data_IF_630599031942
#
_entry.id   IF_630599031942
#
_cell.length_a   1.000
_cell.length_b   1.000
_cell.length_c   1.000
_cell.angle_alpha   90.00
_cell.angle_beta   90.00
_cell.angle_gamma   90.00
#
_symmetry.space_group_name_H-M   'P 1'
#
loop_
_entity.id
_entity.type
_entity.pdbx_description
1 polymer ?
#
# COMPACT_ATOMS: atom_id res chain seq x y z
N UNK A 1 3.76 4.02 -40.66
CA UNK A 1 4.48 4.21 -39.95
C UNK A 1 4.35 4.26 -38.61
N UNK A 2 4.71 2.89 -38.10
CA UNK A 2 4.34 2.68 -36.54
C UNK A 2 4.95 3.51 -35.63
N UNK A 3 4.21 4.18 -34.99
CA UNK A 3 4.56 4.83 -33.73
C UNK A 3 4.43 3.57 -32.65
N UNK A 4 5.44 2.87 -32.32
CA UNK A 4 5.92 1.96 -31.18
C UNK A 4 6.09 3.40 -30.13
N UNK A 5 4.31 3.81 -29.22
CA UNK A 5 4.91 4.15 -27.68
C UNK A 5 5.55 3.96 -26.95
N UNK A 6 6.92 3.59 -26.96
CA UNK A 6 7.67 2.90 -25.76
C UNK A 6 7.37 3.41 -24.39
N UNK A 7 6.69 2.94 -23.74
CA UNK A 7 6.17 3.56 -22.21
C UNK A 7 6.93 3.20 -21.42
N UNK A 8 7.91 4.21 -21.07
CA UNK A 8 8.81 3.99 -20.37
C UNK A 8 8.84 4.88 -18.64
N UNK A 9 8.47 3.79 -17.76
CA UNK A 9 7.64 4.47 -16.50
C UNK A 9 8.93 4.10 -15.02
N UNK A 10 8.96 4.94 -14.20
CA UNK A 10 9.68 4.61 -13.11
C UNK A 10 10.21 3.28 -13.10
N UNK A 11 9.06 2.74 -12.88
CA UNK A 11 9.44 1.17 -12.66
C UNK A 11 10.22 0.46 -13.52
N UNK A 12 10.31 0.66 -14.69
CA UNK A 12 10.84 0.12 -15.63
C UNK A 12 12.63 0.51 -15.50
N UNK A 13 12.32 1.82 -15.46
CA UNK A 13 14.16 2.62 -15.25
C UNK A 13 14.54 1.87 -13.91
N UNK A 14 13.42 1.65 -12.37
CA UNK A 14 14.28 1.49 -11.59
C UNK A 14 14.57 -0.22 -11.96
N UNK A 15 14.16 -0.76 -12.61
CA UNK A 15 14.64 -2.33 -12.51
C UNK A 15 15.47 -1.92 -13.40
N UNK A 16 15.71 -1.62 -14.53
CA UNK A 16 16.97 -1.42 -14.80
C UNK A 16 18.04 -0.99 -14.36
N UNK A 17 17.72 0.06 -13.59
CA UNK A 17 18.97 0.31 -12.36
C UNK A 17 19.19 -0.86 -12.00
N UNK A 18 18.48 -1.20 -11.11
CA UNK A 18 19.01 -2.34 -10.24
C UNK A 18 19.60 -3.32 -10.64
N UNK A 19 19.18 -3.92 -12.02
CA UNK A 19 19.80 -4.92 -12.72
C UNK A 19 21.23 -4.51 -13.20
N UNK A 20 21.60 -3.18 -13.61
CA UNK A 20 22.23 -3.05 -14.86
C UNK A 20 23.42 -1.75 -13.39
N UNK A 21 22.67 -1.25 -12.49
CA UNK A 21 24.04 -0.23 -12.04
C UNK A 21 23.47 -0.31 -10.87
N UNK A 22 23.49 -1.49 -9.98
CA UNK A 22 23.26 -1.61 -8.77
C UNK A 22 24.04 -0.74 -7.17
N UNK A 23 25.61 -0.90 -7.95
CA UNK A 23 26.39 -0.24 -7.28
C UNK A 23 26.46 1.35 -6.99
N UNK A 24 25.89 2.12 -8.05
CA UNK A 24 25.64 3.33 -8.37
C UNK A 24 24.35 3.37 -7.69
N UNK A 25 23.39 2.83 -7.48
CA UNK A 25 21.98 2.60 -6.90
C UNK A 25 22.32 2.53 -5.35
N UNK A 26 22.96 2.18 -4.82
CA UNK A 26 23.09 1.69 -3.17
C UNK A 26 24.24 3.21 -2.75
N UNK A 27 24.78 3.68 -3.26
CA UNK A 27 25.67 5.17 -3.18
C UNK A 27 24.77 6.39 -3.95
N UNK A 28 24.03 6.15 -4.64
CA UNK A 28 23.24 7.33 -4.47
C UNK A 28 22.04 7.38 -3.48
N UNK A 29 21.52 6.14 -3.21
CA UNK A 29 20.99 6.09 -1.82
C UNK A 29 21.40 6.60 -0.55
N UNK A 30 23.01 6.18 -0.77
CA UNK A 30 23.57 6.76 0.75
C UNK A 30 24.10 8.06 0.79
N UNK A 31 23.57 8.69 -0.32
CA UNK A 31 23.67 10.05 -0.17
C UNK A 31 22.51 11.19 0.13
N UNK A 32 21.60 10.36 0.28
CA UNK A 32 20.24 10.93 0.63
C UNK A 32 19.80 10.73 2.04
N UNK A 33 19.14 11.42 2.54
CA UNK A 33 18.42 10.94 3.67
C UNK A 33 17.97 9.68 4.05
N UNK A 34 17.94 8.55 4.83
CA UNK A 34 16.90 7.81 4.50
C UNK A 34 15.34 7.44 3.97
N UNK A 35 14.84 8.87 4.49
CA UNK A 35 13.50 8.75 4.68
C UNK A 35 13.08 9.72 2.66
N UNK A 36 13.94 10.15 2.30
CA UNK A 36 13.97 11.15 1.53
C UNK A 36 14.52 10.54 0.11
N UNK A 37 15.30 9.16 0.09
CA UNK A 37 15.85 8.65 -1.17
C UNK A 37 15.31 8.23 -2.42
N UNK A 38 14.14 7.38 -1.49
CA UNK A 38 12.83 7.12 -2.76
C UNK A 38 12.17 8.14 -3.58
N UNK A 39 11.99 9.52 -2.50
CA UNK A 39 11.30 10.22 -3.63
C UNK A 39 12.41 11.34 -4.43
N UNK A 40 14.12 10.96 -3.94
CA UNK A 40 14.70 11.88 -4.58
C UNK A 40 14.94 11.42 -5.52
N UNK A 41 14.73 9.42 -5.79
CA UNK A 41 15.20 9.07 -7.30
C UNK A 41 14.12 9.09 -7.90
N UNK A 42 12.76 8.82 -7.11
CA UNK A 42 11.98 9.15 -8.29
C UNK A 42 11.54 10.28 -8.96
N UNK A 43 11.95 11.45 -8.23
CA UNK A 43 11.78 12.57 -9.04
C UNK A 43 12.66 12.64 -9.73
N UNK A 44 14.10 12.36 -10.18
CA UNK A 44 15.13 12.32 -10.66
C UNK A 44 14.50 11.77 -12.19
N UNK A 45 14.01 10.61 -11.80
CA UNK A 45 13.61 9.18 -13.00
C UNK A 45 11.95 10.07 -13.72
N UNK A 46 11.62 11.21 -12.89
CA UNK A 46 10.47 11.65 -13.36
C UNK A 46 10.50 12.70 -14.38
N UNK A 47 11.96 13.60 -13.91
CA UNK A 47 12.66 14.16 -14.68
C UNK A 47 13.24 14.03 -15.64
N UNK A 48 13.81 12.95 -15.67
CA UNK A 48 13.93 12.52 -17.05
C UNK A 48 13.03 11.93 -18.48
N UNK A 49 11.99 11.19 -17.83
CA UNK A 49 10.99 10.93 -18.78
C UNK A 49 10.28 11.97 -18.98
N UNK A 50 10.35 12.77 -18.55
CA UNK A 50 10.08 14.63 -18.83
C UNK A 50 10.91 15.44 -19.70
N UNK A 51 12.12 15.06 -19.84
CA UNK A 51 13.39 15.62 -20.68
C UNK A 51 13.19 14.96 -21.98
N UNK A 52 12.52 13.95 -21.78
CA UNK A 52 12.98 12.68 -23.26
C UNK A 52 11.20 12.37 -23.64
N UNK A 53 10.41 13.08 -23.41
CA UNK A 53 9.12 13.12 -23.80
C UNK A 53 8.85 11.74 -23.94
N UNK A 54 8.67 11.50 -22.53
CA UNK A 54 8.06 9.91 -22.03
C UNK A 54 6.85 10.11 -21.46
N UNK A 55 5.14 9.62 -22.39
CA UNK A 55 4.26 9.73 -21.94
C UNK A 55 4.02 8.82 -21.25
N UNK A 56 2.78 8.57 -20.05
CA UNK A 56 2.12 7.90 -19.37
C UNK A 56 0.57 7.42 -19.44
N UNK A 57 0.35 6.05 -19.70
CA UNK A 57 -1.23 5.37 -19.58
C UNK A 57 -0.84 3.90 -19.77
N UNK A 58 -1.61 3.42 -18.46
CA UNK A 58 -3.26 2.48 -18.59
C UNK A 58 -3.85 2.25 -17.54
N UNK A 59 -4.86 2.39 -17.69
CA UNK A 59 -6.00 1.49 -16.72
C UNK A 59 -5.48 -0.56 -16.95
N UNK A 60 -5.45 -0.90 -15.65
CA UNK A 60 -5.76 -2.62 -15.52
C UNK A 60 -7.17 -2.53 -14.72
N UNK A 61 -8.02 -3.35 -15.58
CA UNK A 61 -8.73 -3.93 -14.88
C UNK A 61 -8.54 -5.30 -14.85
N UNK A 62 -8.73 -6.05 -13.49
CA UNK A 62 -9.12 -7.38 -13.23
C UNK A 62 -9.29 -7.63 -11.76
N UNK A 63 -10.67 -7.93 -11.52
CA UNK A 63 -10.95 -7.84 -10.23
C UNK A 63 -11.60 -9.19 -9.79
N UNK A 64 -10.91 -9.82 -8.72
CA UNK A 64 -11.36 -11.09 -8.29
C UNK A 64 -13.01 -11.33 -7.98
N UNK A 65 -13.41 -12.64 -8.12
CA UNK A 65 -15.00 -13.01 -7.60
C UNK A 65 -15.08 -12.66 -6.43
N UNK A 66 -16.34 -12.07 -5.85
CA UNK A 66 -16.72 -11.37 -4.79
C UNK A 66 -16.55 -12.57 -3.59
N UNK A 67 -16.93 -13.84 -4.49
CA UNK A 67 -17.45 -15.08 -3.46
C UNK A 67 -15.72 -15.40 -2.66
N UNK A 68 -14.64 -15.14 -3.32
CA UNK A 68 -13.38 -15.71 -2.61
C UNK A 68 -13.24 -14.51 -1.77
N UNK A 69 -12.97 -13.52 -2.08
CA UNK A 69 -12.81 -12.43 -0.85
C UNK A 69 -13.76 -12.56 0.03
N UNK A 70 -14.56 -13.19 0.21
CA UNK A 70 -16.00 -12.96 1.26
C UNK A 70 -14.89 -14.40 2.57
N UNK A 71 -15.12 -15.25 1.58
CA UNK A 71 -14.06 -16.67 2.37
C UNK A 71 -12.96 -16.24 3.50
N UNK A 72 -12.50 -15.31 2.57
CA UNK A 72 -11.37 -15.03 3.05
C UNK A 72 -11.14 -13.88 4.26
N UNK A 73 -12.46 -12.97 4.27
CA UNK A 73 -12.66 -12.17 5.03
C UNK A 73 -13.14 -12.74 5.81
N UNK A 74 -13.62 -13.53 5.92
CA UNK A 74 -14.12 -14.06 7.55
C UNK A 74 -13.61 -14.92 8.18
N UNK A 75 -12.61 -15.80 7.17
CA UNK A 75 -11.36 -16.41 8.56
C UNK A 75 -10.41 -15.60 9.15
N UNK A 76 -10.01 -14.57 8.25
CA UNK A 76 -9.42 -13.37 9.20
C UNK A 76 -10.05 -12.86 10.17
N UNK A 77 -11.32 -11.89 10.04
CA UNK A 77 -11.81 -11.47 10.59
C UNK A 77 -12.30 -12.35 12.22
N UNK A 78 -12.59 -13.74 12.16
CA UNK A 78 -12.69 -14.91 13.19
C UNK A 78 -11.84 -14.59 14.36
N UNK A 79 -10.24 -14.48 13.63
CA UNK A 79 -9.27 -14.97 14.33
C UNK A 79 -8.72 -13.48 15.51
N UNK A 80 -8.94 -12.52 14.63
CA UNK A 80 -8.92 -10.94 15.02
C UNK A 80 -10.08 -10.42 16.39
N UNK A 81 -10.92 -10.06 16.30
CA UNK A 81 -12.04 -9.70 17.14
C UNK A 81 -12.25 -10.48 18.15
N UNK A 82 -12.42 -9.77 19.30
CA UNK A 82 -12.51 -10.26 20.67
C UNK A 82 -13.81 -10.29 21.10
N UNK A 83 -14.39 -10.43 21.46
CA UNK A 83 -16.12 -9.72 22.09
C UNK A 83 -15.69 -8.88 23.74
N UNK A 84 -16.23 -7.72 24.13
CA UNK A 84 -16.64 -6.92 23.23
C UNK A 84 -15.52 -6.25 22.02
N UNK A 85 -16.06 -5.77 21.03
CA UNK A 85 -15.00 -5.20 20.53
C UNK A 85 -16.04 -3.60 19.38
N UNK A 86 -15.03 -2.78 18.70
CA UNK A 86 -15.74 -1.79 17.79
C UNK A 86 -14.79 -1.75 16.75
N UNK A 87 -15.60 -2.11 15.79
CA UNK A 87 -15.31 -1.84 14.05
C UNK A 87 -15.18 -0.60 13.60
N UNK A 88 -13.94 0.32 13.70
CA UNK A 88 -14.08 1.42 13.39
C UNK A 88 -14.01 1.59 11.28
N UNK A 89 -14.59 2.35 10.85
CA UNK A 89 -14.58 1.89 9.19
C UNK A 89 -15.15 3.73 8.62
N UNK A 90 -14.77 3.43 7.70
CA UNK A 90 -15.30 4.84 6.87
C UNK A 90 -16.99 4.37 6.28
N UNK A 91 -16.94 5.26 5.31
CA UNK A 91 -18.41 5.21 4.90
C UNK A 91 -18.70 4.78 3.78
N UNK A 92 -18.03 3.70 3.41
CA UNK A 92 -17.83 3.00 2.11
C UNK A 92 -18.89 2.41 1.84
N UNK A 93 -19.51 2.35 0.95
CA UNK A 93 -20.95 1.45 0.75
C UNK A 93 -21.21 -0.01 1.46
N UNK A 94 -20.13 -0.83 0.80
CA UNK A 94 -19.79 -2.04 1.43
C UNK A 94 -19.08 -2.75 2.40
N UNK A 95 -19.14 -1.36 3.20
CA UNK A 95 -18.55 -1.37 4.72
C UNK A 95 -19.93 -1.13 5.99
N UNK A 96 -20.92 -0.34 5.32
CA UNK A 96 -22.17 0.03 6.04
C UNK A 96 -23.09 -0.70 5.54
N UNK A 97 -23.29 -1.39 4.66
CA UNK A 97 -24.41 -2.30 4.07
C UNK A 97 -25.11 -2.82 5.63
N UNK A 98 -26.16 -3.17 5.64
CA UNK A 98 -26.91 -4.14 6.44
C UNK A 98 -26.74 -5.76 6.54
N UNK A 99 -26.10 -6.11 5.69
CA UNK A 99 -25.09 -7.51 5.72
C UNK A 99 -24.07 -7.24 6.25
N UNK A 100 -23.07 -6.14 6.33
CA UNK A 100 -22.26 -6.18 6.98
C UNK A 100 -22.76 -5.76 8.53
N UNK A 101 -23.41 -4.89 8.79
CA UNK A 101 -23.40 -4.69 10.35
C UNK A 101 -24.39 -6.24 10.62
N UNK A 102 -25.06 -6.87 9.90
CA UNK A 102 -25.35 -7.96 10.74
C UNK A 102 -24.34 -9.10 11.08
N UNK A 103 -23.29 -9.43 10.06
CA UNK A 103 -21.93 -9.81 10.11
C UNK A 103 -21.61 -10.10 11.26
N UNK A 104 -21.01 -8.77 11.31
CA UNK A 104 -20.10 -7.87 12.38
C UNK A 104 -20.91 -8.61 13.62
N UNK A 105 -21.93 -8.20 13.97
CA UNK A 105 -22.73 -8.23 15.54
C UNK A 105 -22.84 -9.56 15.52
N UNK A 106 -23.46 -10.42 14.74
CA UNK A 106 -24.26 -11.58 14.93
C UNK A 106 -23.31 -12.57 14.90
N UNK A 107 -22.18 -12.50 13.91
CA UNK A 107 -20.87 -14.01 13.67
C UNK A 107 -20.08 -13.61 14.55
N UNK A 108 -19.35 -12.44 14.48
CA UNK A 108 -17.91 -11.53 15.58
C UNK A 108 -18.54 -10.69 16.52
N UNK A 109 -19.89 -10.52 17.11
CA UNK A 109 -20.02 -10.26 18.73
C UNK A 109 -19.62 -8.69 18.47
N UNK A 110 -19.14 -8.40 17.60
CA UNK A 110 -18.67 -6.86 17.84
C UNK A 110 -19.80 -5.47 16.68
N UNK A 111 -19.34 -4.05 17.06
CA UNK A 111 -19.93 -3.23 16.74
C UNK A 111 -19.41 -2.34 15.60
N UNK A 112 -19.98 -2.16 14.50
CA UNK A 112 -19.36 -1.21 13.28
C UNK A 112 -19.84 0.14 14.10
N UNK A 113 -18.51 0.59 13.84
CA UNK A 113 -19.00 2.71 14.05
C UNK A 113 -18.33 2.96 12.56
N UNK A 114 -19.34 3.51 11.84
CA UNK A 114 -19.04 4.52 10.35
C UNK A 114 -18.60 5.57 11.12
N UNK A 115 -17.41 6.08 10.01
CA UNK A 115 -16.96 7.06 10.84
C UNK A 115 -18.37 8.83 9.50
N UNK A 116 -18.33 9.12 9.98
CA UNK A 116 -19.53 10.97 9.11
C UNK A 116 -18.19 10.81 7.69
N UNK A 117 -19.01 11.04 6.36
CA UNK A 117 -18.52 11.70 5.64
C UNK A 117 -17.37 12.38 5.59
N UNK A 118 -16.37 11.75 4.43
CA UNK A 118 -15.46 13.38 4.72
C UNK A 118 -14.71 13.09 5.51
N UNK A 119 -14.92 12.26 6.37
CA UNK A 119 -13.91 12.43 8.25
C UNK A 119 -12.71 11.81 8.03
N UNK A 120 -12.60 10.50 7.15
CA UNK A 120 -11.55 9.49 7.39
C UNK A 120 -10.09 9.79 7.36
N UNK A 121 -9.96 11.14 6.34
CA UNK A 121 -8.21 11.56 6.41
C UNK A 121 -8.11 12.49 7.94
N UNK A 122 -9.21 12.43 9.33
CA UNK A 122 -9.04 13.12 10.05
C UNK A 122 -9.52 11.90 11.41
N UNK A 123 -10.43 11.39 10.78
CA UNK A 123 -11.16 10.21 11.64
C UNK A 123 -10.65 8.98 12.05
N UNK A 124 -9.66 8.35 10.92
CA UNK A 124 -9.49 6.48 10.61
C UNK A 124 -8.10 6.76 11.20
N UNK A 125 -7.81 5.96 12.04
CA UNK A 125 -6.38 5.67 12.87
C UNK A 125 -5.55 5.42 11.59
N UNK A 126 -5.88 4.40 11.03
CA UNK A 126 -5.30 4.08 9.57
C UNK A 126 -4.59 5.50 8.36
N UNK A 127 -5.21 6.09 7.70
CA UNK A 127 -5.09 7.28 7.61
C UNK A 127 -4.28 8.36 8.27
N UNK A 128 -4.95 8.78 9.43
CA UNK A 128 -4.37 9.54 10.21
C UNK A 128 -2.53 9.27 10.39
N UNK A 129 -2.16 7.90 10.89
CA UNK A 129 -0.96 7.91 11.42
C UNK A 129 -0.37 6.78 11.03
N UNK A 130 -1.19 6.02 10.50
CA UNK A 130 -0.30 4.25 9.77
C UNK A 130 0.12 4.39 8.80
N UNK A 131 -0.86 4.95 7.64
CA UNK A 131 -0.74 4.63 5.53
C UNK A 131 0.67 5.62 5.79
N UNK A 132 1.21 6.45 6.00
CA UNK A 132 2.44 7.13 5.93
C UNK A 132 3.45 6.54 6.04
N UNK A 133 3.73 5.94 7.25
CA UNK A 133 5.11 5.03 7.94
C UNK A 133 4.94 3.61 7.10
N UNK A 134 3.37 3.19 6.98
CA UNK A 134 3.36 2.09 6.49
C UNK A 134 4.34 2.16 4.42
N UNK A 135 3.51 3.38 3.92
CA UNK A 135 4.03 3.39 2.64
C UNK A 135 5.34 3.82 2.38
N UNK A 136 5.70 4.17 3.49
CA UNK A 136 7.30 4.73 3.12
C UNK A 136 8.19 3.81 3.59
N UNK A 137 7.77 2.32 3.65
CA UNK A 137 8.31 1.52 4.66
C UNK A 137 8.58 0.45 3.05
N UNK A 138 7.13 0.49 2.45
CA UNK A 138 7.02 -0.10 1.53
C UNK A 138 7.87 0.38 0.56
N UNK A 139 7.73 1.63 -0.13
CA UNK A 139 8.89 2.26 -0.72
C UNK A 139 10.11 2.06 -0.85
N UNK A 140 10.75 1.89 0.85
CA UNK A 140 12.93 1.39 1.39
C UNK A 140 12.63 -0.16 0.77
N UNK A 141 11.39 -0.87 1.13
CA UNK A 141 11.22 -2.40 0.77
C UNK A 141 11.79 -2.71 -0.47
N UNK A 142 10.93 -1.66 -1.46
CA UNK A 142 10.87 -1.75 -2.85
C UNK A 142 11.89 -1.58 -3.58
N UNK A 143 12.78 -0.84 -3.09
CA UNK A 143 13.96 -0.15 -3.81
C UNK A 143 14.63 -1.19 -3.28
N UNK A 144 15.11 -1.79 -1.94
CA UNK A 144 16.05 -2.24 -1.65
C UNK A 144 16.26 -3.79 -2.07
N UNK A 145 15.04 -4.21 -2.63
CA UNK A 145 14.56 -5.61 -2.63
C UNK A 145 15.50 -6.39 -4.05
N UNK A 146 15.65 -7.19 -4.24
CA UNK A 146 16.52 -7.82 -5.32
C UNK A 146 15.55 -7.99 -6.57
N UNK A 147 16.03 -8.42 -7.85
CA UNK A 147 14.87 -8.31 -8.69
C UNK A 147 14.52 -9.04 -8.94
N UNK A 148 13.20 -9.84 -9.35
CA UNK A 148 12.47 -10.87 -9.27
C UNK A 148 12.81 -11.80 -10.65
N UNK A 149 13.47 -12.92 -10.63
CA UNK A 149 13.76 -13.99 -11.59
C UNK A 149 12.42 -14.20 -11.92
N UNK A 150 12.55 -14.51 -13.13
CA UNK A 150 11.74 -15.12 -14.00
C UNK A 150 11.83 -16.61 -13.90
N UNK A 151 10.96 -17.69 -14.51
CA UNK A 151 11.17 -19.18 -14.40
C UNK A 151 12.38 -19.31 -15.08
N UNK A 152 12.76 -20.85 -15.12
CA UNK A 152 13.70 -21.08 -15.81
C UNK A 152 13.12 -21.05 -17.58
N UNK A 153 12.30 -21.25 -18.21
CA UNK A 153 11.84 -20.94 -19.37
C UNK A 153 12.04 -19.34 -19.96
N UNK A 154 11.76 -18.57 -18.87
CA UNK A 154 12.15 -16.83 -19.42
C UNK A 154 12.76 -16.26 -17.64
N UNK A 155 13.96 -16.55 -17.60
CA UNK A 155 14.33 -15.66 -16.30
C UNK A 155 14.36 -14.16 -16.77
N UNK A 156 13.79 -13.67 -17.53
CA UNK A 156 13.93 -12.13 -17.54
C UNK A 156 12.55 -11.60 -16.97
N UNK A 157 11.30 -12.18 -17.26
CA UNK A 157 10.19 -12.33 -17.40
C UNK A 157 9.60 -12.68 -16.32
N UNK A 158 9.34 -11.99 -14.64
CA UNK A 158 8.52 -12.87 -14.30
C UNK A 158 7.46 -12.65 -14.28
N UNK A 159 6.46 -14.01 -13.53
CA UNK A 159 5.49 -14.49 -13.89
C UNK A 159 4.51 -13.48 -13.02
N UNK A 160 3.03 -13.16 -13.15
CA UNK A 160 2.33 -12.45 -12.44
C UNK A 160 2.00 -12.94 -10.62
N UNK A 161 2.36 -14.07 -10.64
CA UNK A 161 2.67 -15.13 -9.55
C UNK A 161 3.59 -14.77 -8.00
N UNK A 162 4.64 -14.73 -9.13
CA UNK A 162 6.11 -14.19 -8.67
C UNK A 162 5.63 -12.43 -8.26
N UNK A 163 5.51 -11.57 -8.98
CA UNK A 163 5.44 -10.15 -8.99
C UNK A 163 4.24 -10.34 -7.93
N UNK A 164 2.87 -11.18 -7.77
CA UNK A 164 2.19 -10.03 -6.31
C UNK A 164 2.98 -11.35 -5.35
N UNK A 165 3.36 -12.35 -5.36
CA UNK A 165 4.27 -12.90 -3.79
C UNK A 165 5.16 -12.01 -3.23
N UNK A 166 5.95 -11.43 -4.60
CA UNK A 166 6.80 -10.08 -3.60
C UNK A 166 6.49 -9.38 -3.71
N UNK A 167 5.34 -8.62 -3.95
CA UNK A 167 4.35 -7.69 -3.44
C UNK A 167 3.69 -7.78 -2.05
N UNK A 168 3.31 -8.74 -1.70
CA UNK A 168 2.38 -9.33 -0.34
C UNK A 168 3.74 -9.29 0.64
N UNK A 169 5.01 -10.67 0.16
CA UNK A 169 5.89 -10.57 1.09
C UNK A 169 6.81 -8.97 1.47
N UNK A 170 6.59 -8.12 0.46
CA UNK A 170 7.14 -6.72 0.34
C UNK A 170 6.37 -5.98 1.53
N UNK A 171 4.60 -6.44 1.57
CA UNK A 171 3.84 -5.65 2.69
C UNK A 171 4.01 -5.76 3.84
N UNK A 172 4.04 -7.11 4.43
CA UNK A 172 4.29 -7.63 5.07
C UNK A 172 5.53 -7.34 6.23
N UNK A 173 6.67 -7.02 5.16
CA UNK A 173 8.08 -6.42 6.16
C UNK A 173 7.45 -5.10 5.90
N UNK A 174 7.16 -4.62 5.33
CA UNK A 174 6.78 -3.14 5.64
C UNK A 174 5.74 -2.93 6.51
N UNK A 175 4.73 -3.86 7.25
CA UNK A 175 4.18 -3.79 7.99
C UNK A 175 4.80 -3.88 9.64
N UNK A 176 5.78 -4.76 9.26
CA UNK A 176 6.43 -5.39 10.77
C UNK A 176 7.50 -4.04 11.14
N UNK A 177 7.31 -3.36 10.20
CA UNK A 177 8.57 -2.11 10.83
C UNK A 177 7.47 -0.96 10.90
N UNK A 178 6.18 -0.87 11.77
CA UNK A 178 4.90 -0.42 12.28
C UNK A 178 4.75 -0.45 13.63
N UNK A 179 5.56 -0.04 14.26
CA UNK A 179 5.66 -0.18 15.48
C UNK A 179 4.12 0.30 16.24
N UNK A 180 4.08 -0.84 17.48
CA UNK A 180 2.80 -0.44 18.55
C UNK A 180 2.75 0.85 18.82
N UNK A 181 3.81 2.00 18.89
CA UNK A 181 3.34 3.05 19.30
C UNK A 181 2.89 3.68 17.89
N UNK A 182 3.27 3.67 17.13
CA UNK A 182 2.68 4.70 15.92
C UNK A 182 1.23 3.89 15.96
N UNK A 183 0.98 2.81 16.36
CA UNK A 183 -0.67 2.41 15.93
C UNK A 183 -1.25 3.34 17.34
N UNK A 184 -1.12 3.20 18.47
CA UNK A 184 -1.70 3.64 19.61
C UNK A 184 -1.31 5.56 19.33
N UNK A 185 -0.57 5.80 19.14
CA UNK A 185 -0.46 7.23 18.69
C UNK A 185 -1.97 7.73 17.56
N UNK A 186 -1.61 6.59 16.68
CA UNK A 186 -2.75 7.01 15.24
C UNK A 186 -3.89 7.11 15.74
N UNK A 187 -4.58 6.35 16.53
CA UNK A 187 -5.49 6.26 17.21
C UNK A 187 -6.01 7.15 18.49
N UNK A 188 -5.24 8.10 18.79
CA UNK A 188 -4.98 9.03 20.01
C UNK A 188 -5.47 10.21 18.95
N UNK A 189 -4.63 10.63 18.08
CA UNK A 189 -4.78 11.56 16.55
C UNK A 189 -6.15 11.64 16.29
N UNK A 190 -6.76 10.66 16.01
CA UNK A 190 -7.68 10.35 15.52
C UNK A 190 -9.12 10.67 16.03
N UNK A 191 -8.90 11.31 17.70
CA UNK A 191 -10.01 11.47 18.41
C UNK A 191 -10.08 13.00 18.20
N UNK A 192 -11.05 13.38 17.84
CA UNK A 192 -11.58 15.19 17.82
C UNK A 192 -11.06 15.57 19.08
N UNK A 193 -10.52 16.75 19.17
CA UNK A 193 -10.32 17.56 20.42
C UNK A 193 -11.90 18.46 20.18
N UNK A 194 -12.20 18.21 21.35
CA UNK A 194 -13.26 19.21 21.44
C UNK A 194 -13.03 20.45 21.49
N UNK A 195 -12.92 21.40 20.13
CA UNK A 195 -12.44 22.71 20.30
C UNK A 195 -13.49 23.35 21.88
N UNK A 196 -12.88 23.99 23.17
CA UNK A 196 -13.75 24.57 24.04
C UNK A 196 -14.06 25.46 23.44
N UNK A 197 -15.35 26.09 23.29
CA UNK A 197 -15.76 27.11 23.04
C UNK A 197 -15.22 28.23 24.24
N UNK A 198 -14.65 29.19 23.46
CA UNK A 198 -13.98 30.65 24.32
C UNK A 198 -14.99 32.03 24.13
#
# INVERSE_FOLDING_TARGET
MYAITNVLTTTHMITWIKLNQWNWLLNYISTKKPNAACISLLKLLQCFCKRHGFTRQRPTKKKLKQTVLAEVQEEFASESIEEPSVVLLDNFECHVSDESYKIVYEELGAHICALPPNSTSFCQPLDVGVMAPFTRNLRKFWLLEEQIVGDDEDPFSPTACQKRMAMVKRAIAAWDMVSDDVIRRSCEKAIPQLMADN
#
